data_IF_689657382750
#
_entry.id   IF_689657382750
#
_cell.length_a   1.000
_cell.length_b   1.000
_cell.length_c   1.000
_cell.angle_alpha   90.00
_cell.angle_beta   90.00
_cell.angle_gamma   90.00
#
_symmetry.space_group_name_H-M   'P 1'
#
loop_
_entity.id
_entity.type
_entity.pdbx_description
1 polymer ?
#
# COMPACT_ATOMS: atom_id res chain seq x y z
N UNK A 1 -21.99 14.03 -9.99
CA UNK A 1 -20.71 13.65 -10.23
C UNK A 1 -19.69 14.54 -10.11
N UNK A 2 -19.24 15.94 -10.70
CA UNK A 2 -18.74 16.61 -10.93
C UNK A 2 -18.54 17.20 -9.23
N UNK A 3 -19.79 17.68 -8.56
CA UNK A 3 -18.88 17.76 -7.19
C UNK A 3 -18.28 16.55 -6.23
N UNK A 4 -18.79 14.85 -6.57
CA UNK A 4 -18.03 14.39 -5.77
C UNK A 4 -16.61 14.10 -6.56
N UNK A 5 -16.01 14.12 -7.55
CA UNK A 5 -14.79 14.32 -8.27
C UNK A 5 -13.99 15.59 -7.63
N UNK A 6 -14.36 16.96 -7.66
CA UNK A 6 -13.72 17.87 -7.05
C UNK A 6 -13.77 17.54 -5.33
N UNK A 7 -14.85 16.73 -4.59
CA UNK A 7 -14.67 16.22 -3.14
C UNK A 7 -13.23 15.54 -2.81
N UNK A 8 -13.40 14.22 -3.93
CA UNK A 8 -12.16 13.55 -3.63
C UNK A 8 -10.72 14.40 -4.07
N UNK A 9 -10.89 15.46 -4.64
CA UNK A 9 -9.52 15.87 -5.63
C UNK A 9 -9.07 16.62 -4.14
N UNK A 10 -10.29 17.51 -3.66
CA UNK A 10 -9.88 18.40 -2.48
C UNK A 10 -9.38 17.64 -1.16
N UNK A 11 -9.36 16.21 -0.70
CA UNK A 11 -9.37 15.57 0.18
C UNK A 11 -7.48 14.74 -0.24
N UNK A 12 -7.18 14.56 -1.23
CA UNK A 12 -5.99 14.39 -1.75
C UNK A 12 -5.37 15.32 -1.76
N UNK A 13 -5.74 16.79 -2.00
CA UNK A 13 -4.87 17.52 -1.67
C UNK A 13 -4.46 17.95 -0.16
N UNK A 14 -5.54 17.66 0.53
CA UNK A 14 -5.56 17.62 1.96
C UNK A 14 -4.52 16.77 2.87
N UNK A 15 -4.52 15.55 1.92
CA UNK A 15 -3.49 14.69 2.17
C UNK A 15 -2.16 14.66 1.54
N UNK A 16 -2.36 15.03 0.96
CA UNK A 16 -0.91 15.34 0.20
C UNK A 16 -0.08 16.54 1.04
N UNK A 17 -0.72 17.11 1.87
CA UNK A 17 -0.07 18.55 2.68
C UNK A 17 0.55 17.52 3.98
N UNK A 18 -0.08 16.80 4.19
CA UNK A 18 -0.14 16.13 5.93
C UNK A 18 1.84 16.12 6.56
N UNK A 19 2.06 16.44 7.52
CA UNK A 19 3.38 16.80 8.26
C UNK A 19 4.27 15.09 7.91
N UNK A 20 3.13 14.38 7.36
CA UNK A 20 4.19 13.03 7.89
C UNK A 20 5.10 13.29 6.43
N UNK A 21 4.18 14.10 4.95
CA UNK A 21 5.21 14.03 4.20
C UNK A 21 6.64 14.59 4.21
N UNK A 22 6.73 16.16 5.16
CA UNK A 22 8.01 16.50 5.20
C UNK A 22 8.85 15.81 6.23
N UNK A 23 8.27 14.85 7.11
CA UNK A 23 9.84 13.47 7.17
C UNK A 23 10.01 12.84 6.49
N UNK A 24 9.34 12.43 5.20
CA UNK A 24 10.03 11.59 4.19
C UNK A 24 10.86 12.70 3.38
N UNK A 25 10.43 14.04 3.03
CA UNK A 25 11.40 14.88 2.11
C UNK A 25 12.96 15.47 3.02
N UNK A 26 12.98 15.11 4.26
CA UNK A 26 14.25 15.47 5.48
C UNK A 26 15.70 15.11 4.62
N UNK A 27 16.55 15.63 3.89
CA UNK A 27 17.35 14.78 3.43
C UNK A 27 18.61 14.79 4.71
N UNK A 28 17.84 15.19 5.94
CA UNK A 28 18.92 14.97 7.11
C UNK A 28 19.03 13.79 7.77
N UNK A 29 17.75 13.07 7.58
CA UNK A 29 17.03 11.90 8.34
C UNK A 29 17.55 10.67 7.23
N UNK A 30 18.48 9.66 7.76
CA UNK A 30 18.49 8.55 7.47
C UNK A 30 17.31 7.46 6.85
N UNK A 31 16.99 7.11 5.49
CA UNK A 31 16.40 6.30 5.15
C UNK A 31 15.61 5.01 6.24
N UNK A 32 16.41 4.60 6.79
CA UNK A 32 16.15 3.81 7.85
C UNK A 32 15.00 4.34 8.90
N UNK A 33 15.02 5.81 9.33
CA UNK A 33 14.58 6.25 10.31
C UNK A 33 13.44 7.07 9.54
N UNK A 34 13.33 7.01 8.33
CA UNK A 34 11.87 7.66 7.33
C UNK A 34 11.04 6.71 7.05
N UNK A 35 11.46 5.56 6.75
CA UNK A 35 10.75 4.40 6.50
C UNK A 35 10.64 3.27 7.66
N UNK A 36 10.64 3.68 8.76
CA UNK A 36 10.27 2.95 10.45
C UNK A 36 9.24 2.38 10.94
N UNK A 37 8.04 3.32 9.62
CA UNK A 37 6.80 2.75 9.56
C UNK A 37 6.71 1.56 9.08
N UNK A 38 7.71 1.16 8.30
CA UNK A 38 6.98 0.23 7.20
C UNK A 38 6.76 -1.34 8.14
N UNK A 39 6.82 -1.44 9.16
CA UNK A 39 6.78 -2.81 9.41
C UNK A 39 5.43 -2.80 9.98
N UNK A 40 4.89 -1.62 10.43
CA UNK A 40 3.23 -1.45 10.96
C UNK A 40 2.16 -1.12 9.73
N UNK A 41 2.89 -1.03 8.42
CA UNK A 41 1.86 -1.55 7.11
C UNK A 41 1.69 -3.00 6.87
N UNK A 42 2.33 -3.76 7.61
CA UNK A 42 1.77 -5.35 7.50
C UNK A 42 0.75 -5.98 7.34
N UNK A 43 -0.32 -5.29 8.31
CA UNK A 43 -1.74 -5.65 8.63
C UNK A 43 -2.23 -5.57 6.79
N UNK A 44 -2.21 -3.92 6.51
CA UNK A 44 -2.30 -3.34 5.55
C UNK A 44 -1.94 -4.06 4.28
N UNK A 45 -0.82 -4.34 3.91
CA UNK A 45 0.04 -4.99 2.94
C UNK A 45 -0.67 -6.14 2.64
N UNK A 46 -0.91 -7.31 3.64
CA UNK A 46 -0.94 -8.65 3.83
C UNK A 46 -2.44 -8.19 3.53
N UNK A 47 -3.09 -7.88 4.16
CA UNK A 47 -4.52 -7.91 4.26
C UNK A 47 -5.29 -7.40 2.70
N UNK A 48 -4.66 -6.25 1.92
CA UNK A 48 -4.50 -5.95 0.72
C UNK A 48 -3.96 -7.33 -0.56
N UNK A 49 -2.85 -7.88 -0.22
CA UNK A 49 -3.20 -9.36 -1.02
C UNK A 49 -4.52 -10.29 -0.93
N UNK A 50 -4.63 -10.20 0.25
CA UNK A 50 -5.82 -10.96 0.08
C UNK A 50 -7.33 -10.97 0.16
N UNK A 51 -7.58 -9.50 -0.26
CA UNK A 51 -8.66 -8.95 -0.63
C UNK A 51 -8.34 -9.01 -2.07
N UNK A 52 -7.59 -8.66 -2.70
CA UNK A 52 -7.28 -9.09 -4.30
C UNK A 52 -7.13 -10.15 -4.31
N UNK A 53 -6.99 -11.35 -3.77
CA UNK A 53 -6.96 -12.59 -4.66
C UNK A 53 -8.45 -13.45 -4.12
N UNK A 54 -9.15 -12.89 -2.78
CA UNK A 54 -10.63 -13.50 -2.89
C UNK A 54 -12.03 -12.66 -2.78
N UNK A 55 -11.29 -11.63 -2.85
CA UNK A 55 -12.58 -11.10 -2.35
C UNK A 55 -13.36 -9.89 -3.67
N UNK A 56 -12.32 -9.26 -4.17
CA UNK A 56 -12.34 -8.00 -5.53
C UNK A 56 -12.96 -9.21 -7.20
N UNK A 57 -12.24 -10.49 -7.31
CA UNK A 57 -12.18 -11.32 -8.21
C UNK A 57 -13.68 -12.25 -8.50
N UNK A 58 -14.16 -11.50 -9.91
CA UNK A 58 -15.66 -12.26 -10.22
C UNK A 58 -15.11 -13.66 -10.88
N UNK A 59 -15.59 -14.67 -10.13
CA UNK A 59 -15.88 -15.88 -11.09
C UNK A 59 -16.08 -16.60 -12.33
N UNK A 60 -17.00 -15.18 -12.59
CA UNK A 60 -17.34 -15.67 -14.15
C UNK A 60 -17.48 -14.29 -14.51
N UNK A 61 -16.81 -13.38 -15.13
CA UNK A 61 -16.71 -11.73 -15.74
C UNK A 61 -17.57 -11.83 -16.76
N UNK A 62 -18.90 -10.67 -16.87
CA UNK A 62 -19.97 -11.11 -17.40
C UNK A 62 -19.21 -9.99 -18.75
N UNK A 63 -18.31 -9.02 -18.62
CA UNK A 63 -18.30 -7.69 -19.40
C UNK A 63 -16.30 -7.06 -19.38
N UNK A 64 -16.23 -6.07 -20.38
CA UNK A 64 -14.60 -5.47 -20.11
C UNK A 64 -14.33 -4.99 -18.54
N UNK A 65 -15.05 -4.67 -18.33
CA UNK A 65 -14.87 -3.93 -16.62
C UNK A 65 -14.58 -5.16 -15.37
N UNK A 66 -15.25 -6.21 -15.77
CA UNK A 66 -15.40 -7.05 -14.84
C UNK A 66 -13.74 -7.78 -14.68
N UNK A 67 -13.40 -8.35 -16.00
CA UNK A 67 -12.29 -8.49 -16.94
C UNK A 67 -11.02 -7.74 -16.14
N UNK A 68 -11.44 -6.49 -16.27
CA UNK A 68 -10.27 -5.61 -16.07
C UNK A 68 -10.03 -5.45 -14.79
N UNK A 69 -11.08 -5.80 -13.93
CA UNK A 69 -11.03 -5.97 -12.55
C UNK A 69 -10.24 -7.36 -11.78
N UNK A 70 -10.61 -8.31 -12.75
CA UNK A 70 -9.82 -9.37 -12.23
C UNK A 70 -8.00 -9.50 -12.96
N UNK A 71 -8.17 -8.77 -13.79
CA UNK A 71 -6.78 -8.44 -14.33
C UNK A 71 -5.60 -7.35 -12.95
N UNK A 72 -6.43 -6.46 -12.71
CA UNK A 72 -5.72 -5.66 -11.85
C UNK A 72 -5.59 -6.87 -10.02
N UNK A 73 -6.98 -7.18 -9.58
CA UNK A 73 -6.42 -7.92 -8.59
C UNK A 73 -5.72 -9.19 -8.80
N UNK A 74 -5.27 -9.78 -10.08
CA UNK A 74 -4.20 -10.72 -9.89
C UNK A 74 -2.88 -10.19 -10.07
N UNK A 75 -2.79 -8.95 -10.35
CA UNK A 75 -1.63 -8.15 -10.04
C UNK A 75 -1.08 -7.83 -8.96
N UNK A 76 -2.42 -7.32 -8.18
CA UNK A 76 -2.14 -6.66 -6.71
C UNK A 76 -2.10 -7.85 -5.75
N UNK A 77 -2.67 -8.98 -5.76
CA UNK A 77 -2.31 -10.09 -5.18
C UNK A 77 -1.40 -10.45 -4.27
N UNK A 78 -0.10 -10.03 -5.63
CA UNK A 78 1.44 -10.33 -5.17
C UNK A 78 2.13 -9.45 -4.60
N UNK A 79 1.78 -8.07 -4.55
CA UNK A 79 2.58 -7.23 -4.10
C UNK A 79 3.29 -6.92 -2.78
N UNK A 80 2.95 -8.03 -2.24
CA UNK A 80 3.00 -8.28 -0.68
C UNK A 80 4.50 -9.00 -0.83
N UNK A 81 4.78 -9.45 -1.69
CA UNK A 81 6.18 -10.36 -2.12
C UNK A 81 7.32 -9.17 -2.13
N UNK A 82 7.20 -7.71 -2.57
CA UNK A 82 7.91 -6.78 -2.74
C UNK A 82 7.83 -5.94 -1.23
N UNK A 83 7.16 -5.88 -0.81
CA UNK A 83 7.12 -5.32 0.61
C UNK A 83 8.28 -6.24 1.70
N UNK A 84 8.01 -7.48 1.26
CA UNK A 84 8.89 -8.48 2.44
C UNK A 84 10.42 -8.33 1.63
N UNK A 85 11.13 -7.85 0.77
CA UNK A 85 11.96 -7.46 0.17
C UNK A 85 12.30 -6.03 0.81
N UNK A 86 11.67 -5.04 1.06
CA UNK A 86 11.69 -3.89 1.21
C UNK A 86 11.98 -4.22 2.65
N UNK A 87 11.78 -4.91 3.69
CA UNK A 87 11.42 -5.26 4.79
C UNK A 87 12.95 -5.71 4.96
N UNK A 88 13.29 -6.93 3.93
CA UNK A 88 14.68 -7.28 4.53
C UNK A 88 15.92 -6.54 3.97
N UNK A 89 15.71 -5.71 2.81
CA UNK A 89 16.59 -4.83 2.31
C UNK A 89 16.88 -3.26 3.62
N UNK A 90 15.96 -3.11 4.60
CA UNK A 90 15.81 -1.99 5.41
C UNK A 90 16.09 -3.03 6.75
N UNK A 91 16.53 -4.19 6.79
CA UNK A 91 16.80 -4.89 8.00
C UNK A 91 15.50 -4.52 9.04
N UNK A 92 14.45 -4.36 8.73
CA UNK A 92 13.06 -4.53 9.79
C UNK A 92 12.77 -5.82 10.20
N UNK A 93 13.19 -6.70 9.54
CA UNK A 93 12.66 -8.43 9.55
C UNK A 93 13.05 -9.32 10.70
N UNK A 94 14.23 -8.60 11.18
CA UNK A 94 15.06 -9.20 12.20
C UNK A 94 13.68 -9.07 13.75
N UNK A 95 14.05 -10.50 13.96
CA UNK A 95 13.10 -10.67 15.51
C UNK A 95 14.21 -9.64 16.83
N UNK A 96 13.32 -8.72 17.22
CA UNK A 96 13.75 -8.56 18.54
C UNK A 96 14.11 -9.64 19.60
N UNK A 97 15.17 -9.72 19.84
CA UNK A 97 15.92 -10.31 20.99
C UNK A 97 15.23 -10.34 21.76
N UNK A 98 14.03 -11.47 22.33
CA UNK A 98 13.14 -11.37 23.80
C UNK A 98 14.27 -11.65 24.58
N UNK A 99 14.92 -10.67 25.33
CA UNK A 99 16.15 -10.95 26.29
C UNK A 99 14.64 -10.79 27.50
#
# INVERSE_FOLDING_TARGET
MQEVIDYIGSKKEDFGQHPFFELLFDDELPVSNKLSFMPYMAYFIMSFGDINKYVLPFKSPKDNYEIAINLHAKEDEKHWNWYLEDLQSLNFDKKKSIY
#
